data_IF_285547825567
#
_entry.id   IF_285547825567
#
_cell.length_a   1.000
_cell.length_b   1.000
_cell.length_c   1.000
_cell.angle_alpha   90.00
_cell.angle_beta   90.00
_cell.angle_gamma   90.00
#
_symmetry.space_group_name_H-M   'P 1'
#
loop_
_entity.id
_entity.type
_entity.pdbx_description
1 polymer ?
#
# COMPACT_ATOMS: atom_id res chain seq x y z
N UNK A 1 62.49 -54.78 -0.41
CA UNK A 1 62.20 -56.48 -0.10
C UNK A 1 61.03 -55.95 0.74
N UNK A 2 59.41 -56.11 0.41
CA UNK A 2 58.88 -56.30 1.66
C UNK A 2 58.24 -55.62 2.75
N UNK A 3 57.51 -54.17 2.56
CA UNK A 3 56.02 -54.68 2.98
C UNK A 3 55.25 -54.40 4.75
N UNK A 4 54.67 -53.77 4.72
CA UNK A 4 53.75 -53.24 5.37
C UNK A 4 52.86 -52.57 6.38
N UNK A 5 52.22 -51.30 5.73
CA UNK A 5 50.81 -51.19 5.36
C UNK A 5 50.43 -50.50 7.53
N UNK A 6 49.86 -49.32 7.36
CA UNK A 6 49.18 -48.52 7.93
C UNK A 6 47.97 -49.35 8.60
N UNK A 7 47.54 -49.51 9.89
CA UNK A 7 45.93 -49.53 10.36
C UNK A 7 46.05 -48.24 11.28
N UNK A 8 45.42 -47.18 11.08
CA UNK A 8 44.49 -46.29 12.14
C UNK A 8 43.49 -46.89 12.91
N UNK A 9 43.13 -47.12 14.25
CA UNK A 9 41.69 -47.03 14.70
C UNK A 9 41.26 -46.16 15.28
N UNK A 10 39.85 -45.84 15.13
CA UNK A 10 39.33 -45.00 14.94
C UNK A 10 38.64 -44.61 16.90
N UNK A 11 38.53 -44.03 17.49
CA UNK A 11 37.70 -43.55 18.91
C UNK A 11 36.21 -43.44 18.05
N UNK A 12 35.61 -44.17 19.51
CA UNK A 12 34.27 -44.51 19.01
C UNK A 12 33.60 -42.96 20.15
N UNK A 13 32.86 -42.20 19.16
CA UNK A 13 32.27 -40.94 19.81
C UNK A 13 30.62 -41.02 19.97
N UNK A 14 30.15 -41.17 21.21
CA UNK A 14 28.86 -41.46 21.47
C UNK A 14 27.89 -40.35 20.88
N UNK A 15 27.08 -40.76 19.80
CA UNK A 15 26.24 -39.64 19.24
C UNK A 15 25.08 -40.11 19.95
N UNK A 16 24.78 -38.50 20.99
CA UNK A 16 23.43 -38.64 21.27
C UNK A 16 22.60 -38.36 20.33
N UNK A 17 21.43 -39.34 19.78
CA UNK A 17 20.48 -38.89 19.56
C UNK A 17 18.85 -38.26 20.42
N UNK A 18 18.79 -37.22 20.28
CA UNK A 18 17.66 -36.42 20.65
C UNK A 18 17.03 -37.06 19.74
N UNK A 19 15.72 -37.52 19.66
CA UNK A 19 14.43 -37.73 19.11
C UNK A 19 14.03 -36.40 19.74
N UNK A 20 13.55 -36.13 18.76
CA UNK A 20 11.84 -34.75 18.86
C UNK A 20 11.27 -35.46 18.56
N UNK A 21 10.50 -35.84 19.16
CA UNK A 21 8.84 -36.16 19.05
C UNK A 21 8.01 -34.81 18.11
N UNK A 22 7.88 -35.26 17.08
CA UNK A 22 7.22 -34.31 16.34
C UNK A 22 5.40 -34.30 16.55
N UNK A 23 5.30 -33.52 17.72
CA UNK A 23 4.46 -33.68 17.72
C UNK A 23 3.27 -32.48 17.03
N UNK A 24 2.40 -32.86 16.84
CA UNK A 24 1.64 -32.77 15.43
C UNK A 24 1.12 -31.62 15.79
N UNK A 25 1.06 -30.30 16.24
CA UNK A 25 -0.04 -29.29 16.64
C UNK A 25 -0.63 -28.66 15.46
N UNK A 26 -2.00 -28.91 14.50
CA UNK A 26 -2.34 -28.56 14.16
C UNK A 26 -2.77 -27.35 14.68
N UNK A 27 -2.73 -26.05 14.48
CA UNK A 27 -3.07 -24.72 14.81
C UNK A 27 -4.74 -24.74 13.91
N UNK A 28 -5.81 -24.41 14.71
CA UNK A 28 -6.37 -24.30 14.56
C UNK A 28 -6.71 -22.99 14.43
N UNK A 29 -6.96 -22.43 12.42
CA UNK A 29 -7.09 -20.80 12.36
C UNK A 29 -8.40 -20.97 12.66
N UNK A 30 -8.77 -19.78 14.06
CA UNK A 30 -9.67 -19.30 14.45
C UNK A 30 -10.74 -18.16 13.30
N UNK A 31 -11.45 -19.42 13.14
CA UNK A 31 -12.84 -18.45 12.43
C UNK A 31 -13.41 -17.29 12.31
N UNK A 32 -12.98 -16.57 11.01
CA UNK A 32 -13.14 -15.37 11.09
C UNK A 32 -15.15 -14.83 11.36
N UNK A 33 -15.81 -15.33 12.06
CA UNK A 33 -17.24 -15.15 12.78
C UNK A 33 -16.88 -14.60 13.84
N UNK A 34 -16.11 -13.84 14.48
CA UNK A 34 -16.55 -13.09 15.71
C UNK A 34 -16.24 -11.85 15.63
N UNK A 35 -17.25 -10.51 15.18
CA UNK A 35 -16.82 -9.32 15.42
C UNK A 35 -17.79 -8.58 14.49
N UNK A 36 -19.47 -8.93 14.85
CA UNK A 36 -20.41 -7.99 13.84
C UNK A 36 -20.59 -7.40 14.98
N UNK A 37 -21.26 -6.04 14.99
CA UNK A 37 -21.76 -5.41 15.79
C UNK A 37 -23.02 -4.91 15.27
N UNK A 38 -24.06 -4.85 16.38
CA UNK A 38 -25.24 -4.29 15.89
C UNK A 38 -25.54 -2.79 15.90
N UNK A 39 -26.14 -2.37 14.77
CA UNK A 39 -26.35 -0.96 13.75
C UNK A 39 -27.72 0.05 14.67
N UNK A 40 -27.97 -0.22 15.49
CA UNK A 40 -29.23 0.25 16.32
C UNK A 40 -28.80 1.82 17.55
N UNK A 41 -27.35 1.81 17.26
CA UNK A 41 -26.57 2.91 18.19
C UNK A 41 -25.80 4.26 17.60
N UNK A 42 -25.92 4.38 15.93
CA UNK A 42 -25.23 5.23 15.61
C UNK A 42 -26.38 6.34 15.19
N UNK A 43 -26.30 8.17 15.19
CA UNK A 43 -26.92 8.69 14.80
C UNK A 43 -26.11 9.53 14.20
N UNK A 44 -26.52 9.67 12.97
CA UNK A 44 -25.98 10.64 12.19
C UNK A 44 -25.25 12.21 12.36
N UNK A 45 -25.92 12.76 13.33
CA UNK A 45 -25.73 14.16 13.59
C UNK A 45 -24.42 14.39 14.19
N UNK A 46 -23.70 13.07 14.86
CA UNK A 46 -22.02 13.44 15.27
C UNK A 46 -20.82 13.23 13.88
N UNK A 47 -21.29 13.37 12.95
CA UNK A 47 -20.38 12.60 11.59
C UNK A 47 -19.63 13.45 11.06
N UNK A 48 -20.17 15.15 11.19
CA UNK A 48 -18.84 15.68 10.45
C UNK A 48 -17.55 15.58 11.29
N UNK A 49 -16.25 14.79 9.79
CA UNK A 49 -14.67 14.93 9.91
C UNK A 49 -14.93 13.57 10.35
N UNK A 50 -14.53 13.27 11.79
CA UNK A 50 -14.31 12.22 12.34
C UNK A 50 -14.98 11.50 13.83
N UNK A 51 -15.55 10.32 14.25
CA UNK A 51 -16.37 10.55 15.34
C UNK A 51 -15.32 9.60 15.92
N UNK A 52 -15.12 9.46 16.92
CA UNK A 52 -14.15 8.43 17.66
C UNK A 52 -14.37 6.79 18.48
N UNK A 53 -13.42 6.38 18.66
CA UNK A 53 -12.98 5.30 19.97
C UNK A 53 -12.44 5.67 20.73
N UNK A 54 -13.05 4.77 22.06
CA UNK A 54 -11.92 4.51 23.41
C UNK A 54 -11.92 2.65 22.95
N UNK A 55 -10.55 1.90 23.98
CA UNK A 55 -9.88 0.75 23.46
C UNK A 55 -10.75 -0.62 23.61
N UNK A 56 -10.58 -1.38 23.16
CA UNK A 56 -11.14 -2.96 23.66
C UNK A 56 -9.92 -3.16 24.70
N UNK A 57 -10.80 -3.26 25.84
CA UNK A 57 -10.17 -4.30 26.89
C UNK A 57 -11.07 -4.39 27.73
N UNK A 58 -12.34 -4.19 28.00
CA UNK A 58 -13.31 -4.37 29.35
C UNK A 58 -14.65 -5.10 29.28
N UNK A 59 -14.57 -5.46 28.15
CA UNK A 59 -15.87 -6.74 28.19
C UNK A 59 -17.28 -5.80 28.25
N UNK A 60 -17.43 -4.45 27.94
CA UNK A 60 -19.01 -3.68 27.69
C UNK A 60 -18.08 -2.41 26.97
N UNK A 61 -18.95 -2.97 25.77
CA UNK A 61 -18.84 -1.72 24.89
C UNK A 61 -19.59 -0.48 24.83
N UNK A 62 -19.26 0.33 25.54
CA UNK A 62 -20.31 1.91 25.89
C UNK A 62 -20.15 2.32 24.84
N UNK A 63 -21.14 3.30 24.15
CA UNK A 63 -21.37 4.43 23.07
C UNK A 63 -20.12 4.90 22.66
N UNK A 64 -19.33 4.82 21.59
CA UNK A 64 -18.56 6.08 20.77
C UNK A 64 -18.92 7.38 21.40
N UNK A 65 -17.59 7.98 22.23
CA UNK A 65 -17.86 9.58 21.94
C UNK A 65 -16.72 9.90 21.62
N UNK A 66 -16.90 10.96 20.51
CA UNK A 66 -15.91 11.45 19.57
C UNK A 66 -15.06 12.26 20.08
N UNK A 67 -13.71 12.51 20.09
CA UNK A 67 -12.53 13.03 20.66
C UNK A 67 -11.26 13.40 19.33
N UNK A 68 -10.91 14.61 19.79
CA UNK A 68 -10.08 15.22 19.18
C UNK A 68 -8.75 14.94 19.49
N UNK A 69 -7.62 14.62 18.35
CA UNK A 69 -6.57 14.56 18.83
C UNK A 69 -5.79 15.56 19.41
N UNK A 70 -4.79 15.41 20.58
CA UNK A 70 -4.08 16.99 21.10
C UNK A 70 -2.99 17.52 19.89
N UNK A 71 -2.61 16.66 18.97
CA UNK A 71 -1.79 17.50 18.17
C UNK A 71 -2.23 16.92 16.27
N UNK A 72 -2.15 17.70 16.30
CA UNK A 72 -2.12 17.61 14.12
C UNK A 72 -3.33 16.88 13.74
N UNK A 73 -4.18 17.67 14.74
CA UNK A 73 -5.91 17.34 14.46
C UNK A 73 -6.69 18.01 13.66
N UNK A 74 -5.89 19.46 13.24
CA UNK A 74 -6.42 19.87 12.05
C UNK A 74 -5.97 19.12 10.74
N UNK A 75 -4.88 18.53 10.55
CA UNK A 75 -4.20 17.58 9.37
C UNK A 75 -5.38 16.73 8.85
N UNK A 76 -5.95 16.29 10.12
CA UNK A 76 -6.94 15.02 10.23
C UNK A 76 -8.21 15.63 9.60
N UNK A 77 -9.09 16.94 10.30
CA UNK A 77 -9.99 17.75 10.01
C UNK A 77 -10.04 17.97 8.20
N UNK A 78 -8.61 18.27 8.16
CA UNK A 78 -8.35 18.62 6.46
C UNK A 78 -8.63 17.53 5.42
N UNK A 79 -7.76 16.50 5.84
CA UNK A 79 -7.53 15.22 5.19
C UNK A 79 -8.69 14.61 4.32
N UNK A 80 -9.76 14.11 5.44
CA UNK A 80 -10.94 13.29 5.69
C UNK A 80 -11.90 13.97 4.72
N UNK A 81 -12.72 15.32 4.62
CA UNK A 81 -13.39 15.79 3.19
C UNK A 81 -12.53 15.66 1.99
N UNK A 82 -11.71 15.88 2.35
CA UNK A 82 -10.84 15.73 0.78
C UNK A 82 -10.66 15.10 0.54
N UNK A 83 -10.47 13.43 0.79
CA UNK A 83 -10.28 12.04 0.88
C UNK A 83 -11.82 11.58 0.53
N UNK A 84 -13.08 11.83 1.20
CA UNK A 84 -14.18 11.32 0.93
C UNK A 84 -15.04 11.94 -0.92
N UNK A 85 -14.25 13.22 -1.10
CA UNK A 85 -14.40 13.76 -1.98
C UNK A 85 -13.68 13.27 -2.85
N UNK A 86 -12.25 12.94 -3.01
CA UNK A 86 -11.38 12.81 -4.02
C UNK A 86 -11.97 11.14 -4.33
N UNK A 87 -11.86 10.09 -3.54
CA UNK A 87 -11.70 8.66 -3.66
C UNK A 87 -13.57 8.41 -3.88
N UNK A 88 -14.49 9.19 -3.59
CA UNK A 88 -15.85 9.39 -3.53
C UNK A 88 -16.49 8.22 -2.97
N UNK A 89 -16.29 8.31 -1.42
CA UNK A 89 -16.29 6.93 -0.41
C UNK A 89 -16.43 7.95 0.46
N UNK A 90 -17.55 7.61 1.55
CA UNK A 90 -17.82 8.30 2.55
C UNK A 90 -17.74 7.29 3.88
N UNK A 91 -16.20 6.93 4.30
CA UNK A 91 -16.38 6.10 5.76
C UNK A 91 -16.53 6.79 6.96
N UNK A 92 -17.06 6.14 8.12
CA UNK A 92 -17.05 6.77 9.02
C UNK A 92 -15.40 6.86 9.85
N UNK A 93 -14.66 8.01 10.32
CA UNK A 93 -13.76 7.69 10.48
C UNK A 93 -13.10 7.90 11.83
N UNK A 94 -11.96 7.42 12.86
CA UNK A 94 -12.30 7.34 14.12
C UNK A 94 -10.99 7.98 14.41
N UNK A 95 -10.65 8.64 15.61
CA UNK A 95 -9.77 8.96 16.07
C UNK A 95 -9.83 7.80 17.94
N UNK A 96 -8.80 6.84 17.74
CA UNK A 96 -8.85 5.75 18.40
C UNK A 96 -7.78 6.20 19.62
N UNK A 97 -8.49 6.56 20.81
CA UNK A 97 -6.92 7.28 21.63
C UNK A 97 -6.77 5.76 22.69
N UNK A 98 -5.61 6.85 23.28
CA UNK A 98 -4.55 5.75 24.38
C UNK A 98 -3.58 4.97 23.73
N UNK A 99 -2.67 4.89 24.99
CA UNK A 99 -1.30 3.98 24.84
C UNK A 99 -2.35 2.51 24.16
N UNK A 100 -1.11 2.27 23.41
CA UNK A 100 -0.93 0.97 22.83
C UNK A 100 -1.43 1.01 21.19
N UNK A 101 -1.91 2.48 20.88
CA UNK A 101 -2.61 2.44 19.44
C UNK A 101 -1.89 3.24 18.17
N UNK A 102 -0.88 1.67 17.91
CA UNK A 102 -0.02 1.96 17.31
C UNK A 102 -0.43 1.06 15.57
N UNK A 103 -1.58 1.57 15.66
CA UNK A 103 -2.20 1.41 14.34
C UNK A 103 -2.92 2.27 13.42
N UNK A 104 -3.02 2.40 12.41
CA UNK A 104 -4.39 2.89 11.67
C UNK A 104 -4.82 1.93 10.45
N UNK A 105 -6.53 1.54 10.70
CA UNK A 105 -7.09 0.74 10.45
C UNK A 105 -8.07 1.10 9.52
N UNK A 106 -8.65 0.35 8.20
CA UNK A 106 -9.72 0.45 7.46
C UNK A 106 -10.32 -1.32 7.63
N UNK A 107 -12.22 -0.85 7.87
CA UNK A 107 -12.89 -2.37 7.92
C UNK A 107 -13.79 -1.59 7.20
N UNK A 108 -14.46 -2.50 6.05
CA UNK A 108 -15.59 -2.93 5.43
C UNK A 108 -16.88 -2.96 6.60
N UNK A 109 -17.90 -3.27 5.95
CA UNK A 109 -19.46 -3.54 6.79
C UNK A 109 -19.21 -3.20 8.24
N UNK A 110 -20.09 -1.79 8.56
CA UNK A 110 -20.04 -0.61 7.71
C UNK A 110 -18.29 -0.13 7.55
N UNK A 111 -18.27 0.59 6.57
CA UNK A 111 -16.95 1.32 6.13
C UNK A 111 -16.50 2.37 7.36
N UNK A 112 -15.35 1.79 8.01
CA UNK A 112 -14.75 2.56 8.85
C UNK A 112 -13.36 2.90 8.92
N UNK A 113 -12.65 3.82 9.37
CA UNK A 113 -11.32 4.15 9.43
C UNK A 113 -11.16 4.49 10.49
N UNK A 114 -10.14 3.95 11.44
CA UNK A 114 -9.63 4.25 12.20
C UNK A 114 -7.80 4.53 12.59
N UNK A 115 -7.88 6.13 13.13
CA UNK A 115 -6.70 6.40 13.29
C UNK A 115 -6.14 5.99 15.08
N UNK A 116 -5.30 5.29 15.02
CA UNK A 116 -4.64 5.36 16.59
C UNK A 116 -3.56 6.49 16.72
N UNK A 117 -4.12 7.18 18.05
CA UNK A 117 -2.97 8.20 18.58
C UNK A 117 -1.32 8.16 19.08
N UNK A 118 -1.51 7.12 19.16
CA UNK A 118 0.18 6.75 19.52
C UNK A 118 0.64 6.40 18.03
N UNK A 119 0.20 5.93 16.99
CA UNK A 119 0.64 6.26 15.92
C UNK A 119 0.77 7.35 14.99
N UNK A 120 -0.56 8.29 15.35
CA UNK A 120 -0.40 9.35 14.55
C UNK A 120 0.83 10.21 15.13
N UNK A 121 0.81 10.13 16.23
CA UNK A 121 1.69 11.26 17.18
C UNK A 121 3.47 10.38 16.83
N UNK A 122 3.67 9.57 16.73
CA UNK A 122 4.69 9.15 16.11
C UNK A 122 4.64 9.39 14.46
N UNK A 123 3.95 8.94 13.55
CA UNK A 123 4.08 10.02 12.36
C UNK A 123 4.47 11.67 12.40
N UNK A 124 3.98 12.26 12.97
CA UNK A 124 4.36 13.83 13.27
C UNK A 124 5.61 13.74 14.04
N UNK A 125 6.27 12.63 14.76
CA UNK A 125 7.22 13.35 15.07
C UNK A 125 8.09 13.18 14.32
N UNK A 126 8.13 11.72 13.36
CA UNK A 126 9.47 11.29 12.61
C UNK A 126 9.30 11.86 10.99
N UNK A 127 8.14 11.99 10.32
CA UNK A 127 7.64 12.71 9.43
C UNK A 127 6.65 13.62 8.94
N UNK A 128 6.73 14.45 7.89
CA UNK A 128 6.00 15.73 7.65
C UNK A 128 4.50 15.47 7.56
N UNK A 129 3.64 16.65 7.76
CA UNK A 129 1.96 16.71 7.58
C UNK A 129 1.43 15.81 6.33
N UNK A 130 2.57 15.88 5.10
CA UNK A 130 2.44 15.05 3.89
C UNK A 130 1.92 13.68 4.77
N UNK A 131 3.41 13.22 4.81
CA UNK A 131 3.38 11.90 4.89
C UNK A 131 2.12 10.85 6.22
N UNK A 132 2.09 11.76 6.95
CA UNK A 132 1.00 11.45 7.69
C UNK A 132 -0.18 11.71 7.13
N UNK A 133 -0.49 12.61 6.37
CA UNK A 133 -2.30 12.49 5.93
C UNK A 133 -2.00 11.29 4.49
N UNK A 134 -0.98 10.48 3.72
CA UNK A 134 -0.80 9.82 3.05
C UNK A 134 -1.24 8.19 3.49
N UNK A 135 -0.96 8.34 5.02
CA UNK A 135 -1.52 7.09 5.24
C UNK A 135 -2.80 6.74 5.76
N UNK A 136 -3.58 8.42 5.96
CA UNK A 136 -5.25 8.48 6.02
C UNK A 136 -5.34 8.07 4.77
N UNK A 137 -4.81 8.29 3.58
CA UNK A 137 -5.08 8.08 1.97
C UNK A 137 -5.24 6.57 1.67
N UNK A 138 -3.48 6.08 2.38
CA UNK A 138 -3.86 4.45 2.33
C UNK A 138 -5.27 3.21 2.71
N UNK A 139 -5.84 4.05 4.07
CA UNK A 139 -6.94 3.47 4.40
C UNK A 139 -7.98 4.05 3.78
N UNK A 140 -8.43 5.03 3.31
CA UNK A 140 -9.69 5.12 2.19
C UNK A 140 -9.27 4.61 0.97
N UNK A 141 -8.43 3.62 0.62
CA UNK A 141 -7.65 3.29 -0.83
C UNK A 141 -8.26 1.76 -0.64
N UNK A 142 -7.92 1.72 0.76
CA UNK A 142 -9.04 0.18 1.28
C UNK A 142 -10.69 0.01 1.42
N UNK A 143 -11.38 1.60 1.67
CA UNK A 143 -12.21 1.64 1.76
C UNK A 143 -13.16 1.94 0.05
N UNK A 144 -11.95 2.21 -0.55
CA UNK A 144 -12.70 2.40 -2.02
C UNK A 144 -12.49 0.75 -2.93
N UNK A 145 -11.30 0.41 -2.18
CA UNK A 145 -11.22 -1.28 -2.65
C UNK A 145 -12.66 -2.16 -2.38
N UNK A 146 -13.02 -2.19 -0.84
CA UNK A 146 -14.02 -2.57 -0.43
C UNK A 146 -15.13 -2.42 -0.70
N UNK A 147 -15.52 -1.19 -1.32
CA UNK A 147 -16.84 -0.35 -2.08
C UNK A 147 -17.25 -1.19 -3.62
N UNK A 148 -15.79 -1.57 -4.24
CA UNK A 148 -15.90 -2.03 -5.45
C UNK A 148 -15.71 -3.01 -5.80
N UNK A 149 -15.44 -3.81 -4.52
CA UNK A 149 -14.85 -5.59 -4.60
C UNK A 149 -13.92 -5.64 -5.58
N UNK A 150 -12.72 -4.97 -5.42
CA UNK A 150 -11.78 -4.62 -5.80
C UNK A 150 -10.71 -5.61 -4.68
N UNK A 151 -10.76 -7.08 -4.97
CA UNK A 151 -9.83 -8.08 -4.26
C UNK A 151 -9.15 -8.34 -5.25
N UNK A 152 -7.51 -8.19 -4.99
CA UNK A 152 -6.56 -8.66 -5.89
C UNK A 152 -6.17 -9.75 -4.96
N UNK A 153 -6.00 -10.94 -5.82
CA UNK A 153 -5.74 -12.40 -5.20
C UNK A 153 -4.80 -12.65 -3.79
N UNK A 154 -4.60 -11.83 -3.54
CA UNK A 154 -3.54 -11.60 -2.47
C UNK A 154 -3.33 -10.66 -1.56
N UNK A 155 -3.21 -10.15 0.38
CA UNK A 155 -3.46 -9.17 0.99
C UNK A 155 -2.58 -8.28 0.83
N UNK A 156 -1.13 -8.59 0.66
CA UNK A 156 -0.19 -8.08 -0.25
C UNK A 156 -0.66 -6.97 -1.30
N UNK A 157 -1.41 -7.87 -2.17
CA UNK A 157 -1.75 -6.79 -3.04
C UNK A 157 -2.68 -5.59 -3.05
N UNK A 158 -3.46 -6.24 -2.00
CA UNK A 158 -4.81 -5.25 -1.53
C UNK A 158 -3.80 -3.91 -1.06
N UNK A 159 -2.72 -3.99 -0.31
CA UNK A 159 -1.72 -2.96 0.50
C UNK A 159 -1.21 -2.34 -0.63
N UNK A 160 -0.21 -2.95 -1.48
CA UNK A 160 -0.09 -1.87 -2.49
C UNK A 160 -1.08 -0.95 -3.79
N UNK A 161 -2.64 -1.56 -3.62
CA UNK A 161 -3.30 -1.14 -4.21
C UNK A 161 -3.63 -0.04 -3.47
N UNK A 162 -3.45 0.03 -2.10
CA UNK A 162 -3.93 1.27 -1.30
C UNK A 162 -2.54 2.20 -1.49
N UNK A 163 -1.15 1.55 -0.94
CA UNK A 163 -0.06 2.55 -1.21
C UNK A 163 -0.35 3.43 -2.47
N UNK A 164 -0.61 2.66 -3.85
CA UNK A 164 -0.66 3.21 -4.90
C UNK A 164 -1.68 4.01 -5.37
N UNK A 165 -3.21 4.10 -4.60
CA UNK A 165 -3.89 4.94 -4.34
C UNK A 165 -3.74 6.18 -3.40
N UNK A 166 -2.78 6.18 -2.28
CA UNK A 166 -2.34 7.28 -1.42
C UNK A 166 -1.05 8.13 -2.47
N UNK A 167 -0.77 7.26 -3.29
CA UNK A 167 0.43 8.12 -4.42
C UNK A 167 -0.01 8.77 -5.29
N UNK A 168 -1.29 8.50 -5.71
CA UNK A 168 -2.21 9.44 -6.61
C UNK A 168 -2.70 10.63 -5.96
N UNK A 169 -3.04 10.14 -4.84
CA UNK A 169 -3.88 11.71 -4.12
C UNK A 169 -2.91 12.35 -3.84
N UNK A 170 -1.09 11.90 -3.20
CA UNK A 170 -0.31 13.19 -3.51
C UNK A 170 -0.49 14.42 -4.43
N UNK A 171 -0.67 13.51 -5.58
CA UNK A 171 0.06 14.54 -6.96
C UNK A 171 -1.55 14.90 -7.70
N UNK A 172 -2.22 14.73 -7.39
CA UNK A 172 -3.60 15.20 -7.90
C UNK A 172 -4.25 16.50 -7.47
N UNK A 173 -4.32 17.41 -8.70
CA UNK A 173 -4.87 18.95 -8.28
C UNK A 173 -6.03 18.65 -6.90
N UNK A 174 -6.69 17.85 -7.08
CA UNK A 174 -7.96 17.13 -6.16
C UNK A 174 -7.47 16.97 -4.85
N UNK A 175 -6.24 16.30 -4.82
CA UNK A 175 -5.82 15.65 -3.64
C UNK A 175 -4.66 16.85 -2.82
N UNK A 176 -3.83 16.50 -2.71
CA UNK A 176 -2.38 17.17 -2.30
C UNK A 176 -1.87 18.37 -2.95
N UNK A 177 -1.87 18.01 -4.59
CA UNK A 177 -1.24 18.68 -5.72
C UNK A 177 0.31 18.99 -4.99
N UNK A 178 0.82 18.20 -4.40
CA UNK A 178 2.26 18.55 -4.11
C UNK A 178 3.78 18.14 -5.13
N UNK A 179 4.34 19.00 -5.21
CA UNK A 179 6.11 18.56 -5.62
C UNK A 179 6.00 17.27 -5.60
N UNK A 180 6.92 16.75 -5.95
CA UNK A 180 7.65 15.53 -6.07
C UNK A 180 8.82 15.26 -5.10
N UNK A 181 9.43 16.48 -4.52
CA UNK A 181 10.30 16.62 -3.51
C UNK A 181 9.44 16.30 -2.14
N UNK A 182 8.47 17.02 -2.23
CA UNK A 182 7.39 17.20 -0.75
C UNK A 182 6.74 15.37 -0.64
N UNK A 183 6.93 14.63 -1.90
CA UNK A 183 6.07 13.60 -1.84
C UNK A 183 7.21 12.47 -1.72
N UNK A 184 8.30 12.58 -1.56
CA UNK A 184 9.66 11.56 -1.39
C UNK A 184 9.54 11.33 0.33
N UNK A 185 9.19 11.94 0.93
CA UNK A 185 9.43 11.94 2.56
C UNK A 185 8.29 10.98 2.37
N UNK A 186 6.61 11.28 2.00
CA UNK A 186 5.79 9.89 2.28
C UNK A 186 5.76 8.91 1.62
N UNK A 187 6.97 9.10 0.06
CA UNK A 187 6.80 7.28 -0.05
C UNK A 187 8.23 6.81 0.61
N UNK A 188 8.89 6.96 1.54
CA UNK A 188 9.87 6.84 2.54
C UNK A 188 9.06 6.46 3.82
N UNK A 189 8.02 7.24 4.31
CA UNK A 189 7.75 6.49 5.01
C UNK A 189 6.44 5.52 4.92
N UNK A 190 5.85 5.33 3.75
CA UNK A 190 5.64 3.83 2.72
C UNK A 190 7.06 2.48 2.75
N UNK A 191 7.78 2.97 2.61
CA UNK A 191 8.65 1.71 3.01
C UNK A 191 9.36 1.02 4.48
N UNK A 192 8.90 2.31 5.09
CA UNK A 192 8.84 2.16 6.47
C UNK A 192 7.81 1.53 7.17
N UNK A 193 6.78 1.91 7.28
CA UNK A 193 5.62 1.21 7.39
C UNK A 193 5.14 -0.26 7.36
N UNK A 194 4.87 -1.07 8.11
CA UNK A 194 4.78 -2.52 7.80
C UNK A 194 5.23 -3.16 6.39
N UNK A 195 6.50 -3.62 6.67
CA UNK A 195 7.21 -4.62 5.79
C UNK A 195 6.50 -5.84 6.59
N UNK A 196 6.56 -7.16 5.07
CA UNK A 196 6.34 -8.16 5.68
C UNK A 196 5.61 -9.76 4.38
N UNK A 197 5.20 -10.23 4.52
CA UNK A 197 4.38 -11.15 3.63
C UNK A 197 2.95 -10.70 3.10
N UNK A 198 2.74 -10.31 4.20
CA UNK A 198 0.79 -9.57 4.22
C UNK A 198 0.85 -7.94 3.64
N UNK A 199 1.81 -7.46 3.46
CA UNK A 199 1.76 -5.64 3.87
C UNK A 199 3.04 -5.39 2.37
N UNK A 200 3.37 -6.27 1.73
CA UNK A 200 4.80 -6.35 0.55
C UNK A 200 6.06 -5.82 1.45
N UNK A 201 7.26 -5.84 0.56
CA UNK A 201 8.17 -5.70 1.01
C UNK A 201 8.19 -4.00 0.98
N UNK A 202 9.51 -3.15 1.48
CA UNK A 202 9.31 -1.96 1.64
C UNK A 202 9.58 -1.43 0.63
N UNK A 203 10.57 -1.98 -0.39
CA UNK A 203 10.45 -1.67 -1.67
C UNK A 203 9.13 -1.68 -2.59
N UNK A 204 8.18 -3.02 -2.47
CA UNK A 204 7.16 -2.86 -3.28
C UNK A 204 6.30 -1.86 -2.76
N UNK A 205 6.16 -1.39 -1.92
CA UNK A 205 5.43 -0.22 -1.33
C UNK A 205 5.79 0.89 -1.79
N UNK A 206 7.00 1.16 -1.51
CA UNK A 206 7.83 2.13 -2.46
C UNK A 206 7.60 2.52 -3.68
N UNK A 207 7.38 1.65 -4.49
CA UNK A 207 6.90 1.61 -5.82
C UNK A 207 5.50 1.46 -5.86
N UNK A 208 4.87 1.34 -5.31
CA UNK A 208 3.54 1.01 -5.25
C UNK A 208 3.12 2.67 -5.31
N UNK A 209 3.55 3.28 -4.28
CA UNK A 209 3.28 4.96 -3.99
C UNK A 209 3.64 5.71 -4.94
N UNK A 210 4.55 5.45 -5.51
CA UNK A 210 5.47 6.21 -6.75
C UNK A 210 4.66 6.12 -7.96
N UNK A 211 4.25 4.56 -8.44
CA UNK A 211 3.49 4.42 -9.49
C UNK A 211 2.20 5.36 -9.36
N UNK A 212 2.08 5.31 -7.99
CA UNK A 212 0.45 6.20 -8.03
C UNK A 212 0.67 7.60 -8.30
N UNK A 213 1.60 8.51 -7.78
CA UNK A 213 1.94 9.67 -7.64
C UNK A 213 2.29 10.20 -9.30
N UNK A 214 2.82 8.82 -9.88
CA UNK A 214 3.07 9.15 -11.48
C UNK A 214 1.51 9.60 -12.35
N UNK A 215 1.18 8.66 -12.00
CA UNK A 215 -0.73 8.17 -12.54
C UNK A 215 -1.61 9.52 -12.07
N UNK A 216 -1.66 10.10 -10.79
CA UNK A 216 -2.15 11.13 -10.48
C UNK A 216 -1.68 12.47 -10.64
N UNK A 217 -0.26 12.95 -11.32
CA UNK A 217 0.45 13.90 -11.89
C UNK A 217 0.21 13.73 -13.35
N UNK A 218 -0.12 12.70 -14.17
CA UNK A 218 -0.25 12.93 -15.46
C UNK A 218 -1.93 12.67 -15.73
N UNK A 219 -2.91 12.29 -14.39
CA UNK A 219 -4.35 12.87 -14.64
C UNK A 219 -4.72 14.19 -14.41
N UNK A 220 -3.44 14.85 -13.71
CA UNK A 220 -3.98 16.33 -14.33
C UNK A 220 -3.64 16.93 -15.45
N UNK A 221 -2.95 16.48 -16.07
CA UNK A 221 -2.75 16.90 -17.40
C UNK A 221 -3.77 16.05 -18.58
N UNK A 222 -4.19 14.96 -18.68
CA UNK A 222 -4.91 14.29 -19.73
C UNK A 222 -6.50 14.21 -18.87
N UNK A 223 -6.51 14.40 -17.82
CA UNK A 223 -8.18 14.12 -17.10
C UNK A 223 -8.08 12.56 -16.32
N UNK A 224 -9.02 12.91 -15.29
CA UNK A 224 -8.77 11.48 -14.77
C UNK A 224 -9.86 10.35 -15.80
N UNK A 225 -9.34 9.08 -15.46
CA UNK A 225 -9.83 8.16 -16.57
C UNK A 225 -11.69 7.43 -15.47
N UNK A 226 -11.17 7.68 -14.05
CA UNK A 226 -12.25 6.81 -12.98
C UNK A 226 -11.21 5.60 -12.40
N UNK A 227 -12.26 5.97 -10.70
CA UNK A 227 -11.48 4.60 -10.28
C UNK A 227 -11.25 3.34 -10.98
N UNK A 228 -12.28 2.43 -11.74
CA UNK A 228 -12.14 1.36 -12.10
C UNK A 228 -11.02 0.98 -13.48
N UNK A 229 -11.31 2.26 -14.09
CA UNK A 229 -10.16 2.40 -15.34
C UNK A 229 -8.59 2.23 -14.46
N UNK A 230 -8.41 2.92 -13.52
CA UNK A 230 -6.87 3.50 -12.95
C UNK A 230 -6.74 2.00 -12.35
N UNK A 231 -7.62 1.69 -11.58
CA UNK A 231 -7.53 -0.10 -10.93
C UNK A 231 -7.37 -0.64 -11.62
N UNK A 232 -7.81 -1.17 -12.80
CA UNK A 232 -7.63 -2.25 -14.49
C UNK A 232 -6.10 -1.92 -14.72
N UNK A 233 -5.82 -0.69 -14.91
CA UNK A 233 -4.65 -0.31 -14.78
C UNK A 233 -3.08 -0.84 -14.18
N UNK A 234 -2.94 -0.21 -12.73
CA UNK A 234 -3.15 -0.68 -11.55
C UNK A 234 -2.64 -2.24 -11.68
N UNK A 235 -3.33 -3.06 -11.90
CA UNK A 235 -3.34 -4.65 -11.96
C UNK A 235 -2.53 -5.18 -12.69
N UNK A 236 -2.98 -4.59 -14.25
CA UNK A 236 -1.65 -4.70 -15.30
C UNK A 236 -0.90 -4.61 -15.43
N UNK A 237 -0.39 -3.34 -14.87
CA UNK A 237 0.76 -2.86 -15.13
C UNK A 237 1.97 -3.88 -13.96
N UNK A 238 1.03 -3.57 -12.53
CA UNK A 238 1.89 -4.56 -11.79
C UNK A 238 2.15 -5.93 -11.59
N UNK A 239 1.22 -6.57 -12.44
CA UNK A 239 1.39 -8.08 -13.12
C UNK A 239 2.93 -8.01 -14.10
N UNK A 240 2.87 -6.98 -14.60
CA UNK A 240 4.45 -7.19 -15.42
C UNK A 240 5.43 -6.70 -14.72
N UNK A 241 5.46 -5.91 -13.68
CA UNK A 241 6.12 -5.97 -12.83
C UNK A 241 6.86 -6.46 -11.91
N UNK A 242 5.56 -7.38 -11.30
CA UNK A 242 5.97 -8.79 -10.46
C UNK A 242 6.31 -9.96 -11.21
N UNK A 243 6.88 -10.15 -12.61
CA UNK A 243 6.96 -10.96 -12.97
C UNK A 243 8.59 -10.86 -14.06
N UNK A 244 9.24 -9.66 -13.49
CA UNK A 244 10.40 -9.28 -14.13
C UNK A 244 10.61 -9.53 -15.66
N UNK A 245 9.43 -10.11 -16.23
CA UNK A 245 9.14 -9.95 -17.93
C UNK A 245 9.47 -9.00 -18.59
N UNK A 246 9.48 -7.94 -18.57
CA UNK A 246 9.49 -6.65 -19.02
C UNK A 246 10.69 -5.98 -18.74
N UNK A 247 11.32 -5.13 -19.59
CA UNK A 247 11.91 -3.74 -19.99
C UNK A 247 11.60 -3.14 -20.51
N UNK A 248 11.23 -1.64 -20.79
CA UNK A 248 10.69 -0.98 -21.21
C UNK A 248 11.99 0.22 -21.83
N UNK A 249 12.23 0.52 -23.40
CA UNK A 249 13.10 0.99 -23.50
C UNK A 249 11.86 2.25 -24.16
N UNK A 250 12.84 3.56 -24.12
CA UNK A 250 11.63 4.49 -24.75
C UNK A 250 11.84 4.54 -26.36
N UNK A 251 12.36 3.64 -26.87
CA UNK A 251 12.22 3.25 -28.69
C UNK A 251 10.88 3.27 -29.15
N UNK A 252 9.92 3.17 -28.47
CA UNK A 252 8.78 2.52 -28.93
C UNK A 252 8.73 1.30 -29.30
N UNK A 253 9.28 0.19 -28.98
CA UNK A 253 9.56 -1.24 -29.33
C UNK A 253 8.29 -1.92 -29.18
N UNK A 254 7.42 -1.47 -27.82
CA UNK A 254 6.37 -2.65 -27.37
C UNK A 254 4.84 -1.70 -28.27
N UNK A 255 4.93 -0.52 -28.49
CA UNK A 255 3.51 0.30 -29.41
C UNK A 255 3.92 -0.07 -30.74
N UNK A 256 5.23 -0.68 -31.65
CA UNK A 256 4.91 -0.80 -33.04
C UNK A 256 5.46 -2.20 -33.02
N UNK A 257 5.98 -3.09 -31.67
CA UNK A 257 6.21 -4.65 -31.87
C UNK A 257 5.06 -4.86 -32.54
N UNK A 258 5.14 -6.06 -33.29
CA UNK A 258 4.07 -7.49 -33.77
C UNK A 258 3.92 -8.38 -32.28
N UNK A 259 4.86 -8.03 -31.67
CA UNK A 259 4.59 -9.34 -30.66
C UNK A 259 3.62 -9.71 -30.10
N UNK A 260 3.42 -11.00 -30.04
CA UNK A 260 1.93 -11.33 -28.98
C UNK A 260 2.20 -10.49 -27.59
N UNK A 261 3.12 -10.24 -27.06
CA UNK A 261 3.62 -10.12 -25.78
C UNK A 261 3.21 -8.16 -25.55
N UNK A 262 3.22 -7.48 -26.68
CA UNK A 262 2.68 -6.00 -26.84
C UNK A 262 1.18 -6.32 -27.07
N UNK A 263 0.71 -6.97 -28.22
CA UNK A 263 -0.54 -7.14 -27.79
C UNK A 263 -1.35 -7.09 -26.48
N UNK A 264 -1.11 -8.16 -25.80
CA UNK A 264 -1.70 -8.63 -24.84
C UNK A 264 -1.27 -7.04 -23.44
N UNK A 265 -0.35 -6.66 -23.88
CA UNK A 265 -0.17 -5.72 -22.62
C UNK A 265 -1.71 -4.50 -23.13
N UNK A 266 -1.81 -4.41 -24.32
CA UNK A 266 -2.48 -3.10 -24.93
C UNK A 266 -4.04 -3.71 -25.24
N UNK A 267 -4.35 -4.97 -25.05
CA UNK A 267 -5.41 -5.48 -25.23
C UNK A 267 -6.76 -4.56 -24.88
N UNK A 268 -7.83 -5.20 -25.43
CA UNK A 268 -8.95 -4.04 -25.05
C UNK A 268 -8.83 -2.45 -24.53
N UNK A 269 -7.86 -1.59 -24.53
CA UNK A 269 -7.52 -0.70 -23.91
C UNK A 269 -8.01 0.41 -25.41
N UNK A 270 -9.02 1.15 -24.72
CA UNK A 270 -9.44 2.36 -25.49
C UNK A 270 -8.13 3.35 -25.87
N UNK A 271 -7.42 4.33 -26.38
CA UNK A 271 -6.57 5.09 -26.82
C UNK A 271 -6.17 5.99 -25.58
N UNK A 272 -7.48 6.65 -24.85
CA UNK A 272 -6.73 7.20 -23.91
C UNK A 272 -6.26 6.47 -22.79
N UNK A 273 -6.79 5.16 -22.32
CA UNK A 273 -6.00 4.10 -21.45
C UNK A 273 -4.85 3.34 -21.57
N UNK A 274 -4.75 3.28 -22.90
CA UNK A 274 -3.05 2.77 -23.99
C UNK A 274 -2.33 4.13 -23.60
N UNK A 275 -2.70 5.19 -24.13
CA UNK A 275 -1.96 6.49 -23.40
C UNK A 275 -0.96 7.04 -21.95
N UNK A 276 -2.04 6.19 -20.63
CA UNK A 276 -1.95 6.49 -19.43
C UNK A 276 -1.13 5.23 -19.36
N UNK A 277 -0.91 3.75 -19.75
CA UNK A 277 -0.22 2.69 -19.23
C UNK A 277 1.06 3.13 -19.43
N UNK A 278 1.21 3.79 -21.28
CA UNK A 278 2.04 4.60 -21.50
C UNK A 278 2.77 4.95 -21.25
N UNK A 279 2.20 6.22 -20.55
CA UNK A 279 3.02 6.89 -19.06
C UNK A 279 3.81 6.34 -18.30
N UNK A 280 2.75 5.27 -17.41
CA UNK A 280 3.14 4.45 -16.03
C UNK A 280 4.41 4.02 -16.50
N UNK A 281 4.20 3.25 -17.99
CA UNK A 281 5.49 2.28 -18.93
C UNK A 281 6.82 3.05 -19.08
N UNK A 282 6.62 4.19 -19.41
CA UNK A 282 7.68 4.97 -19.32
C UNK A 282 8.42 5.14 -17.85
N UNK A 283 8.23 4.89 -16.72
CA UNK A 283 8.00 4.63 -15.06
C UNK A 283 8.68 3.45 -15.55
N UNK A 284 8.43 2.60 -16.11
CA UNK A 284 8.77 1.00 -15.76
C UNK A 284 9.92 0.45 -15.06
N UNK A 285 10.85 0.88 -15.82
CA UNK A 285 12.79 0.01 -15.46
C UNK A 285 13.01 1.00 -14.13
N UNK A 286 12.53 2.45 -13.88
CA UNK A 286 12.25 2.78 -12.61
C UNK A 286 11.92 2.29 -11.38
N UNK A 287 10.39 2.24 -11.66
CA UNK A 287 9.29 1.34 -10.20
C UNK A 287 10.14 -0.02 -10.49
N UNK A 288 10.84 -0.46 -11.42
CA UNK A 288 11.48 -1.94 -11.38
C UNK A 288 12.47 -2.68 -10.54
N UNK A 289 13.41 -1.62 -10.79
CA UNK A 289 14.38 -1.31 -9.89
C UNK A 289 14.38 -0.97 -8.51
N UNK A 290 13.21 0.28 -8.32
CA UNK A 290 12.85 0.17 -7.08
C UNK A 290 12.19 -1.04 -6.33
N UNK A 291 11.63 -1.75 -6.61
CA UNK A 291 10.56 -3.10 -6.27
C UNK A 291 11.77 -3.86 -6.01
N UNK A 292 12.84 -4.18 -7.05
CA UNK A 292 13.87 -5.53 -7.11
C UNK A 292 15.08 -4.80 -5.99
N UNK A 293 15.01 -3.95 -5.17
CA UNK A 293 16.13 -3.33 -4.07
C UNK A 293 17.40 -2.24 -5.10
N UNK A 294 16.75 -2.42 -6.34
CA UNK A 294 18.70 -2.15 -7.16
C UNK A 294 18.74 -0.51 -6.78
N UNK A 295 18.08 0.32 -6.10
CA UNK A 295 18.13 1.62 -5.83
C UNK A 295 18.20 1.70 -4.04
N UNK A 296 19.13 2.60 -4.24
CA UNK A 296 19.65 3.12 -2.95
C UNK A 296 18.36 4.08 -2.48
N UNK A 297 18.34 4.50 -1.20
CA UNK A 297 17.59 5.93 -0.61
C UNK A 297 17.97 7.04 -1.34
N UNK A 298 19.12 7.23 -1.28
CA UNK A 298 19.73 8.53 -1.98
C UNK A 298 19.38 8.41 -3.75
N UNK A 299 19.54 7.48 -4.23
CA UNK A 299 19.23 7.52 -5.56
C UNK A 299 17.77 7.56 -5.94
N UNK A 300 16.93 7.01 -5.11
CA UNK A 300 15.53 7.77 -4.99
C UNK A 300 15.05 8.44 -4.90
N UNK A 301 15.77 9.75 -4.52
CA UNK A 301 15.52 11.14 -4.10
C UNK A 301 15.79 12.23 -5.76
N UNK A 302 17.18 11.11 -6.41
CA UNK A 302 16.90 11.69 -7.68
C UNK A 302 16.70 11.62 -9.47
N UNK A 303 14.93 10.55 -9.07
CA UNK A 303 14.43 10.50 -9.74
C UNK A 303 13.38 11.65 -10.20
N UNK A 304 12.74 11.82 -11.19
CA UNK A 304 12.18 12.51 -12.14
C UNK A 304 11.22 12.33 -13.08
N UNK A 305 10.34 12.99 -13.57
CA UNK A 305 9.06 12.58 -14.37
C UNK A 305 10.09 12.53 -15.37
N UNK A 306 9.73 11.23 -16.12
CA UNK A 306 10.13 11.14 -17.51
C UNK A 306 8.91 11.40 -18.32
N UNK A 307 9.02 12.91 -18.84
CA UNK A 307 8.08 13.24 -20.04
C UNK A 307 8.04 12.61 -21.46
N UNK A 308 6.60 12.26 -21.73
CA UNK A 308 7.06 11.40 -23.08
C UNK A 308 6.98 12.75 -24.08
N UNK A 309 8.21 12.70 -24.53
CA UNK A 309 8.71 13.68 -25.96
C UNK A 309 7.78 13.31 -26.56
N UNK A 310 6.69 14.80 -27.21
CA UNK A 310 6.13 14.30 -28.15
C UNK A 310 7.03 14.85 -29.08
N UNK A 311 6.98 13.64 -29.94
CA UNK A 311 8.01 13.94 -31.35
C UNK A 311 6.79 13.88 -32.58
#
# INVERSE_FOLDING_TARGET
MKLNIIKTSIAFTTLVLTMYSCQKNEETIPSETQNLISTTHLKEENLIGAASATPFNTGYYGGYKTYKMQYGQSYIEWAIPNLKWFFGVNPTVYNWRGANTNNMLAYSNPNRVFIGETWWNSMLSNYDAYAAKSIIAHEFGHILQYDNNWYWSSGKNQEIGADFFAGYWLASNTGQNITWQEASISFRNFGAIGNGISHGSSTERQAAAKLGYYTGFYANTKGFLGWDKVYKLLVRYWSYIGQGKYWYDGSGYYRTSKSSKAKELYKDLSSKEAEFLEFMMHNFNEILDIKNGKVSKKQFAKFNLKKVVNQ
#
